data_IF_690166675927
#
_entry.id   IF_690166675927
#
_cell.length_a   1.000
_cell.length_b   1.000
_cell.length_c   1.000
_cell.angle_alpha   90.00
_cell.angle_beta   90.00
_cell.angle_gamma   90.00
#
_symmetry.space_group_name_H-M   'P 1'
#
loop_
_entity.id
_entity.type
_entity.pdbx_description
1 polymer ?
#
# COMPACT_ATOMS: atom_id res chain seq x y z
N UNK A 1 -6.19 -0.42 -3.52
CA UNK A 1 -6.85 -2.06 -3.00
C UNK A 1 -7.07 -3.17 -4.36
N UNK A 2 -7.45 -2.55 -5.30
CA UNK A 2 -8.27 -3.27 -6.40
C UNK A 2 -7.54 -4.39 -7.00
N UNK A 3 -5.96 -3.82 -6.54
CA UNK A 3 -5.02 -5.20 -7.22
C UNK A 3 -4.02 -5.72 -6.35
N UNK A 4 -4.12 -5.65 -5.06
CA UNK A 4 -3.48 -6.21 -3.91
C UNK A 4 -3.54 -7.88 -4.04
N UNK A 5 -4.82 -8.42 -4.64
CA UNK A 5 -4.43 -9.64 -5.13
C UNK A 5 -3.49 -10.49 -6.03
N UNK A 6 -3.32 -9.40 -7.41
CA UNK A 6 -2.27 -9.91 -7.98
C UNK A 6 -0.49 -9.86 -7.52
N UNK A 7 -0.60 -8.82 -6.54
CA UNK A 7 0.38 -8.70 -5.41
C UNK A 7 0.73 -9.72 -4.69
N UNK A 8 -0.26 -10.24 -3.79
CA UNK A 8 -0.34 -11.24 -3.30
C UNK A 8 0.13 -12.31 -3.87
N UNK A 9 -0.08 -12.86 -5.26
CA UNK A 9 0.12 -13.61 -5.96
C UNK A 9 1.43 -13.53 -6.21
N UNK A 10 2.24 -12.50 -6.81
CA UNK A 10 3.29 -12.27 -6.71
C UNK A 10 4.31 -12.86 -5.94
N UNK A 11 3.99 -12.33 -4.32
CA UNK A 11 4.46 -12.82 -3.42
C UNK A 11 4.92 -14.07 -3.14
N UNK A 12 3.48 -14.87 -3.23
CA UNK A 12 3.10 -16.22 -3.08
C UNK A 12 4.58 -17.08 -4.05
N UNK A 13 4.54 -16.27 -4.73
CA UNK A 13 5.53 -17.27 -5.72
C UNK A 13 7.07 -17.49 -5.12
N UNK A 14 7.99 -16.25 -4.09
CA UNK A 14 8.47 -16.74 -3.39
C UNK A 14 8.58 -18.21 -2.51
N UNK A 15 8.51 -19.14 -2.78
CA UNK A 15 8.59 -20.58 -1.72
C UNK A 15 9.47 -20.59 -0.93
N UNK A 16 9.25 -21.38 0.09
CA UNK A 16 10.43 -21.12 1.30
C UNK A 16 10.74 -19.53 2.06
N UNK A 17 9.88 -18.56 1.82
CA UNK A 17 9.67 -17.37 2.47
C UNK A 17 8.15 -16.58 3.37
N UNK A 18 7.52 -17.54 3.44
CA UNK A 18 6.22 -17.46 3.82
C UNK A 18 6.35 -16.75 4.98
N UNK A 19 7.42 -16.38 5.89
CA UNK A 19 6.95 -14.98 6.38
C UNK A 19 6.87 -14.22 6.54
N UNK A 20 7.89 -13.66 5.07
CA UNK A 20 7.97 -12.36 4.44
C UNK A 20 6.58 -12.11 3.42
N UNK A 21 5.89 -12.90 3.58
CA UNK A 21 4.73 -13.13 2.76
C UNK A 21 3.52 -12.54 3.45
N UNK A 22 3.34 -12.97 5.29
CA UNK A 22 2.50 -12.30 5.89
C UNK A 22 3.23 -10.99 6.57
N UNK A 23 4.12 -11.14 6.36
CA UNK A 23 5.27 -9.56 6.71
C UNK A 23 4.68 -8.34 5.98
N UNK A 24 4.76 -8.60 4.82
CA UNK A 24 4.76 -7.73 3.82
C UNK A 24 3.13 -7.32 3.49
N UNK A 25 2.33 -8.83 3.63
CA UNK A 25 0.63 -8.00 3.66
C UNK A 25 0.21 -7.04 4.90
N UNK A 26 0.99 -7.20 5.97
CA UNK A 26 1.03 -6.59 7.37
C UNK A 26 1.13 -4.81 7.00
N UNK A 27 2.30 -4.72 5.86
CA UNK A 27 2.63 -3.60 5.45
C UNK A 27 1.91 -2.99 4.95
N UNK A 28 1.09 -3.75 4.24
CA UNK A 28 0.18 -2.86 3.18
C UNK A 28 -0.87 -2.84 3.81
N UNK A 29 -1.51 -3.18 4.84
CA UNK A 29 -2.54 -3.11 5.53
C UNK A 29 -2.03 -1.47 6.78
N UNK A 30 -0.75 -1.59 7.27
CA UNK A 30 -0.27 -0.56 7.55
C UNK A 30 -0.50 0.62 7.09
N UNK A 31 -0.11 0.89 5.73
CA UNK A 31 -0.06 1.86 5.11
C UNK A 31 -1.21 2.44 4.38
N UNK A 32 -2.22 1.36 4.07
CA UNK A 32 -3.76 1.47 4.18
C UNK A 32 -3.98 2.61 4.83
N UNK A 33 -3.96 2.16 6.33
CA UNK A 33 -4.18 2.52 7.01
C UNK A 33 -3.91 4.16 7.69
N UNK A 34 -2.62 4.36 7.07
CA UNK A 34 -2.15 5.93 6.77
C UNK A 34 -2.23 6.62 6.08
N UNK A 35 -2.27 6.05 4.80
CA UNK A 35 -3.49 6.47 3.77
C UNK A 35 -4.39 7.20 4.07
N UNK A 36 -5.53 6.06 4.25
CA UNK A 36 -6.70 6.86 4.57
C UNK A 36 -7.07 8.00 5.97
N UNK A 37 -6.20 8.03 6.96
CA UNK A 37 -5.84 8.96 7.70
C UNK A 37 -5.44 10.02 7.06
N UNK A 38 -4.28 10.06 5.73
CA UNK A 38 -3.98 11.33 5.47
C UNK A 38 -5.05 12.54 4.22
N UNK A 39 -6.15 11.48 4.04
CA UNK A 39 -7.41 11.71 3.20
C UNK A 39 -8.43 12.28 4.19
N UNK A 40 -8.26 11.92 5.41
CA UNK A 40 -9.68 12.28 6.48
C UNK A 40 -10.16 10.59 6.85
N UNK A 41 -10.02 10.21 7.77
CA UNK A 41 -10.28 9.25 8.56
C UNK A 41 -11.81 8.47 8.06
N UNK A 42 -12.23 9.76 8.08
CA UNK A 42 -14.31 9.96 7.75
C UNK A 42 -14.35 10.29 6.21
N UNK A 43 -13.46 10.08 5.61
CA UNK A 43 -13.91 9.74 4.12
C UNK A 43 -14.50 9.12 3.45
N UNK A 44 -15.08 8.65 2.58
CA UNK A 44 -15.95 7.61 1.90
C UNK A 44 -15.05 6.60 1.02
N UNK A 45 -13.70 7.39 0.70
CA UNK A 45 -12.95 6.47 -0.36
C UNK A 45 -12.54 5.24 1.01
N UNK A 46 -12.55 4.30 0.56
CA UNK A 46 -12.15 3.11 1.36
C UNK A 46 -10.32 2.70 0.53
N UNK A 47 -9.90 2.78 1.60
CA UNK A 47 -8.13 2.91 1.38
C UNK A 47 -8.13 1.45 2.25
N UNK A 48 -7.85 0.05 1.43
CA UNK A 48 -7.50 -1.07 2.80
C UNK A 48 -5.78 -1.71 2.39
N UNK A 49 -5.37 -1.27 1.26
CA UNK A 49 -3.92 -1.48 0.98
C UNK A 49 -2.98 -0.50 0.59
N UNK A 50 -1.99 -0.03 0.24
CA UNK A 50 -1.53 0.81 0.14
C UNK A 50 0.31 0.55 0.13
N UNK A 51 0.81 1.08 -0.46
CA UNK A 51 2.63 1.17 -0.64
C UNK A 51 3.10 2.69 -0.66
N UNK A 52 3.93 3.22 0.41
CA UNK A 52 4.17 3.82 0.47
C UNK A 52 6.00 4.29 -0.10
N UNK A 53 6.31 5.20 -0.79
CA UNK A 53 7.21 6.01 -1.73
C UNK A 53 8.09 6.90 -0.77
N UNK A 54 9.34 7.48 -0.94
CA UNK A 54 9.97 8.10 -0.80
C UNK A 54 10.21 8.90 -2.08
N UNK A 55 9.60 9.96 -2.65
CA UNK A 55 10.74 10.49 -3.55
C UNK A 55 11.59 11.51 -3.38
N UNK A 56 12.48 11.08 -4.46
CA UNK A 56 13.68 12.03 -4.47
C UNK A 56 13.66 13.10 -4.42
N UNK A 57 13.35 13.81 -5.82
CA UNK A 57 13.01 14.72 -6.46
C UNK A 57 11.69 15.58 -5.93
N UNK A 58 12.07 16.92 -6.47
CA UNK A 58 10.25 17.46 -6.75
C UNK A 58 9.05 17.05 -7.80
N UNK A 59 8.15 17.44 -7.55
CA UNK A 59 7.19 17.33 -8.45
C UNK A 59 6.90 18.78 -9.36
N UNK A 60 6.70 19.06 -10.69
CA UNK A 60 6.32 20.22 -10.97
C UNK A 60 4.95 19.89 -11.58
N UNK A 61 3.84 20.63 -11.03
CA UNK A 61 2.39 20.60 -10.98
C UNK A 61 1.63 21.78 -11.11
N UNK A 62 0.50 22.00 -12.02
CA UNK A 62 -0.12 23.10 -12.05
C UNK A 62 -1.28 23.36 -10.94
N UNK A 63 -1.76 22.32 -9.92
CA UNK A 63 -2.62 22.33 -8.90
C UNK A 63 -2.04 21.23 -8.03
N UNK A 64 -2.41 22.12 -6.88
CA UNK A 64 -2.31 21.47 -5.49
C UNK A 64 -2.74 20.05 -5.07
#
# INVERSE_FOLDING_TARGET
TDVWDTKLRAIQCMAGQEHLWEYYTRVALQRGVQAKRNIGITAKRNIQYAEGYMKLTPTVVEQL
#
